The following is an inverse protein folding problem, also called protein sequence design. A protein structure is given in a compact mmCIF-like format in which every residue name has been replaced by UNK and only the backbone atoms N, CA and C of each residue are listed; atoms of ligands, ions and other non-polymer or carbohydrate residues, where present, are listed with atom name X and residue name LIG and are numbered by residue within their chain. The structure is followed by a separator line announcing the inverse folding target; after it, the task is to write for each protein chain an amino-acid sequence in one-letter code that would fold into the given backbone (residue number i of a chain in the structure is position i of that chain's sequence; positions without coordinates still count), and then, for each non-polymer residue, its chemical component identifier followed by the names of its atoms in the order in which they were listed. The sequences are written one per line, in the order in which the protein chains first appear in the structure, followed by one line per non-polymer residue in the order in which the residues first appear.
data_IF_941795445994
#
_entry.id   IF_941795445994
#
_cell.length_a   1.000
_cell.length_b   1.000
_cell.length_c   1.000
_cell.angle_alpha   90.00
_cell.angle_beta   90.00
_cell.angle_gamma   90.00
#
_symmetry.space_group_name_H-M   'P 1'
#
loop_
_entity.id
_entity.type
_entity.pdbx_description
1 polymer ?
#
# COMPACT_ATOMS: atom_id res chain seq x y z
N UNK A 1 -21.02 9.57 11.58
CA UNK A 1 -20.18 8.80 10.69
C UNK A 1 -19.84 7.49 10.83
N UNK A 2 -19.45 7.06 9.91
CA UNK A 2 -19.44 5.48 10.42
C UNK A 2 -17.75 5.65 10.63
N UNK A 3 -17.75 4.26 11.82
CA UNK A 3 -16.59 4.64 12.57
C UNK A 3 -15.67 3.46 11.66
N UNK A 4 -14.41 3.65 11.55
CA UNK A 4 -13.58 2.65 10.67
C UNK A 4 -13.11 2.08 11.63
N UNK A 5 -12.84 0.59 12.12
CA UNK A 5 -12.21 -0.17 13.04
C UNK A 5 -11.43 -1.35 12.37
N UNK A 6 -10.53 -1.53 11.52
CA UNK A 6 -9.66 -2.14 11.39
C UNK A 6 -9.64 -3.43 12.36
N UNK A 7 -9.99 -4.89 12.39
CA UNK A 7 -9.67 -5.85 12.80
C UNK A 7 -8.24 -5.75 13.55
N UNK A 8 -8.03 -6.31 14.66
CA UNK A 8 -6.62 -6.19 15.48
C UNK A 8 -6.24 -7.57 15.57
N UNK A 9 -5.07 -8.08 14.46
CA UNK A 9 -4.46 -8.92 14.07
C UNK A 9 -3.26 -9.13 15.09
N UNK A 10 -2.74 -10.54 15.39
CA UNK A 10 -2.06 -11.29 15.88
C UNK A 10 -0.51 -11.18 14.93
N UNK A 11 0.71 -10.99 15.39
CA UNK A 11 1.74 -11.58 14.41
C UNK A 11 1.98 -12.41 13.76
N UNK A 12 1.44 -13.60 14.06
CA UNK A 12 1.01 -15.11 13.92
C UNK A 12 -0.27 -15.22 12.48
N UNK A 13 -0.87 -14.10 12.83
CA UNK A 13 -2.20 -14.07 11.29
C UNK A 13 -2.09 -13.48 10.75
N UNK A 14 -0.81 -12.38 10.93
CA UNK A 14 -0.59 -11.51 9.63
C UNK A 14 0.47 -11.70 8.89
N UNK A 15 1.45 -12.86 9.59
CA UNK A 15 2.66 -13.86 9.31
C UNK A 15 1.39 -14.85 8.01
N UNK A 16 0.56 -15.42 8.83
CA UNK A 16 -0.05 -16.26 7.55
C UNK A 16 -1.05 -15.34 6.23
N UNK A 17 -1.40 -14.48 6.55
CA UNK A 17 -1.81 -13.46 5.13
C UNK A 17 -1.15 -12.88 4.16
N UNK A 18 0.13 -12.99 4.66
CA UNK A 18 1.18 -12.95 3.74
C UNK A 18 1.93 -14.02 3.21
N UNK A 19 1.99 -15.14 3.72
CA UNK A 19 2.33 -15.96 3.07
C UNK A 19 1.14 -16.55 2.87
N UNK A 20 0.21 -16.58 2.37
CA UNK A 20 -1.08 -16.78 1.85
C UNK A 20 -1.11 -15.69 0.57
N UNK A 21 -0.75 -14.94 0.25
CA UNK A 21 -0.88 -13.71 -0.80
C UNK A 21 0.26 -14.43 -1.38
N UNK A 22 1.61 -14.47 -0.99
CA UNK A 22 2.80 -15.09 -1.74
C UNK A 22 2.62 -16.78 -2.10
N UNK A 23 2.08 -17.39 -1.86
CA UNK A 23 1.86 -18.25 -2.33
C UNK A 23 0.86 -18.38 -3.72
N UNK A 24 -0.46 -17.59 -3.54
CA UNK A 24 -1.12 -17.38 -4.43
C UNK A 24 -0.41 -16.55 -6.02
N UNK A 25 0.67 -15.58 -5.89
CA UNK A 25 0.85 -14.68 -6.37
C UNK A 25 2.36 -14.54 -7.29
N UNK A 26 3.18 -15.53 -6.11
CA UNK A 26 4.78 -15.77 -6.65
C UNK A 26 4.89 -17.10 -6.66
N UNK A 27 5.12 -17.28 -8.16
CA UNK A 27 5.61 -18.42 -8.73
C UNK A 27 7.36 -18.98 -9.50
N UNK A 28 8.12 -19.47 -9.11
CA UNK A 28 7.97 -20.80 -7.80
C UNK A 28 8.20 -20.06 -6.77
N UNK A 29 7.32 -20.31 -5.31
CA UNK A 29 6.81 -20.15 -4.12
C UNK A 29 8.06 -19.34 -3.87
N UNK A 30 9.73 -19.74 -3.77
CA UNK A 30 10.39 -19.45 -3.18
C UNK A 30 11.84 -18.20 -3.86
N UNK A 31 10.93 -17.83 -5.20
CA UNK A 31 11.50 -16.65 -6.37
C UNK A 31 11.64 -15.23 -5.11
N UNK A 32 13.11 -15.14 -5.34
CA UNK A 32 14.00 -13.92 -4.83
C UNK A 32 14.90 -13.29 -5.72
N UNK A 33 14.54 -12.15 -5.50
CA UNK A 33 13.90 -10.86 -5.48
C UNK A 33 12.04 -11.21 -5.44
N UNK A 34 10.99 -10.81 -4.52
CA UNK A 34 9.76 -10.98 -4.72
C UNK A 34 9.80 -9.94 -5.97
N UNK A 35 9.04 -10.57 -6.94
CA UNK A 35 8.35 -9.59 -8.16
C UNK A 35 6.99 -8.98 -7.98
N UNK A 36 7.36 -7.95 -7.11
CA UNK A 36 6.15 -7.33 -5.86
C UNK A 36 5.78 -6.09 -7.11
N UNK A 37 6.63 -5.67 -8.53
CA UNK A 37 6.41 -4.47 -9.16
C UNK A 37 5.20 -5.31 -9.72
N UNK A 38 5.55 -6.00 -10.41
CA UNK A 38 4.89 -7.22 -11.28
C UNK A 38 3.34 -7.39 -10.81
N UNK A 39 3.74 -7.96 -9.86
CA UNK A 39 2.82 -8.30 -8.74
C UNK A 39 1.37 -7.16 -9.29
N UNK A 40 2.25 -6.29 -8.57
CA UNK A 40 1.01 -5.34 -8.39
C UNK A 40 0.80 -4.96 -9.72
N UNK A 41 1.52 -4.37 -11.03
CA UNK A 41 0.68 -3.87 -11.91
C UNK A 41 0.34 -4.63 -12.84
N UNK A 42 0.36 -6.02 -12.96
CA UNK A 42 -0.11 -6.94 -13.75
C UNK A 42 -1.05 -8.00 -13.02
N UNK A 43 -0.73 -8.47 -12.15
CA UNK A 43 -2.20 -9.31 -11.72
C UNK A 43 -2.55 -8.88 -10.22
N UNK A 44 -2.31 -8.19 -9.75
CA UNK A 44 -3.38 -7.28 -8.73
C UNK A 44 -3.97 -6.09 -9.92
N UNK A 45 -3.65 -5.49 -11.22
CA UNK A 45 -3.66 -4.36 -12.19
C UNK A 45 -3.91 -3.35 -11.00
N UNK A 46 -3.12 -3.00 -10.00
CA UNK A 46 -3.00 -1.68 -9.64
C UNK A 46 -2.03 -0.63 -9.97
N UNK A 47 -2.68 0.58 -10.47
CA UNK A 47 -2.17 1.59 -11.38
C UNK A 47 -1.04 2.13 -10.50
N UNK A 48 0.50 2.44 -10.68
CA UNK A 48 1.12 3.53 -10.03
C UNK A 48 0.67 4.54 -10.50
N UNK A 49 0.58 5.71 -9.59
CA UNK A 49 0.49 7.17 -9.97
C UNK A 49 1.90 8.05 -9.23
N UNK A 50 2.73 8.25 -10.01
CA UNK A 50 3.24 9.14 -9.23
C UNK A 50 3.12 10.64 -9.31
N UNK A 51 3.43 11.12 -7.91
CA UNK A 51 3.02 12.54 -7.41
C UNK A 51 4.35 12.87 -7.00
N UNK A 52 4.23 14.19 -7.44
CA UNK A 52 5.45 15.45 -6.85
C UNK A 52 5.32 15.67 -5.58
N UNK A 53 6.81 14.93 -5.08
CA UNK A 53 6.91 15.84 -3.65
C UNK A 53 6.16 15.32 -2.68
N UNK A 54 5.29 14.09 -2.75
CA UNK A 54 4.68 13.61 -1.77
C UNK A 54 5.49 12.80 -0.82
N UNK A 55 6.60 12.96 -0.34
CA UNK A 55 7.51 12.52 0.84
C UNK A 55 7.69 13.91 1.52
N UNK A 56 8.26 14.44 0.68
CA UNK A 56 8.81 16.06 1.21
C UNK A 56 7.69 16.44 1.99
N UNK A 57 6.07 16.51 1.20
CA UNK A 57 5.38 17.69 1.51
C UNK A 57 4.66 17.33 3.20
N UNK A 58 4.29 15.64 2.80
CA UNK A 58 3.31 15.08 4.04
C UNK A 58 4.16 13.68 4.63
N UNK A 59 5.28 13.08 4.10
CA UNK A 59 5.97 12.22 5.24
C UNK A 59 5.87 11.12 4.56
N UNK A 60 5.33 10.81 3.62
CA UNK A 60 4.97 9.25 3.14
C UNK A 60 5.66 9.12 1.74
N UNK A 61 5.65 7.52 1.60
CA UNK A 61 5.98 6.81 0.48
C UNK A 61 4.91 6.73 -0.78
N UNK A 62 4.01 6.56 -0.26
CA UNK A 62 2.84 6.30 -0.83
C UNK A 62 1.42 5.65 -0.41
N UNK A 63 0.70 5.85 -1.15
CA UNK A 63 -0.57 5.08 -0.58
C UNK A 63 -1.57 4.18 -1.73
N UNK A 64 -2.33 3.89 -1.50
CA UNK A 64 -3.64 2.85 -1.91
C UNK A 64 -4.75 4.10 -2.04
N UNK A 65 -5.08 3.87 -3.43
CA UNK A 65 -6.41 4.71 -3.54
C UNK A 65 -7.62 3.62 -3.03
N UNK A 66 -9.01 4.66 -2.29
CA UNK A 66 -10.20 4.56 -2.22
C UNK A 66 -10.77 3.02 -2.93
N UNK A 67 -10.56 3.74 -4.11
CA UNK A 67 -11.18 2.37 -4.85
C UNK A 67 -10.52 1.62 -5.65
N UNK A 68 -9.34 1.21 -4.58
CA UNK A 68 -8.77 0.03 -4.63
C UNK A 68 -8.18 0.24 -6.28
N UNK A 69 -8.13 0.85 -7.23
CA UNK A 69 -7.71 0.91 -8.50
C UNK A 69 -6.02 0.92 -8.54
N UNK A 70 -5.71 2.00 -7.80
CA UNK A 70 -4.31 3.08 -7.89
C UNK A 70 -3.74 2.80 -6.56
N UNK A 71 -1.94 2.94 -6.70
CA UNK A 71 -0.88 3.23 -5.80
C UNK A 71 -0.62 4.35 -6.22
N UNK A 72 -0.98 5.68 -5.42
CA UNK A 72 -0.10 6.73 -5.25
C UNK A 72 1.19 6.73 -5.00
N UNK A 73 2.35 7.12 -5.54
CA UNK A 73 3.88 6.87 -5.04
C UNK A 73 4.46 8.62 -4.90
N UNK A 74 5.85 8.81 -4.14
CA UNK A 74 6.59 9.83 -4.19
C UNK A 74 7.07 9.38 -5.68
N UNK A 75 7.40 10.67 -6.58
CA UNK A 75 7.50 10.48 -7.89
C UNK A 75 9.52 10.01 -7.99
N UNK A 76 10.03 10.81 -6.97
CA UNK A 76 11.21 10.34 -6.83
C UNK A 76 11.35 8.94 -6.44
N UNK A 77 10.71 8.99 -5.54
CA UNK A 77 10.46 7.01 -5.05
C UNK A 77 10.76 6.30 -6.37
N UNK A 78 9.38 6.57 -7.51
CA UNK A 78 9.04 5.69 -8.29
C UNK A 78 10.34 6.10 -9.37
N UNK A 79 10.39 7.03 -10.16
CA UNK A 79 11.89 7.32 -11.21
C UNK A 79 12.65 6.81 -10.81
N UNK A 80 13.45 7.24 -9.74
CA UNK A 80 15.32 6.81 -9.11
C UNK A 80 15.28 5.48 -9.15
N UNK A 81 16.16 4.75 -10.42
CA UNK A 81 16.80 3.63 -9.63
C UNK A 81 17.47 2.80 -8.77
N UNK A 82 18.16 4.26 -8.38
CA UNK A 82 18.80 3.94 -6.88
C UNK A 82 17.86 3.65 -5.56
N UNK A 83 16.81 4.31 -5.71
CA UNK A 83 15.28 3.40 -4.96
C UNK A 83 14.26 2.80 -5.31
N UNK A 84 15.15 1.88 -6.12
CA UNK A 84 14.28 0.42 -6.02
C UNK A 84 13.85 -0.54 -5.18
N UNK A 85 14.81 0.04 -3.89
CA UNK A 85 14.77 -1.05 -2.76
C UNK A 85 13.37 -0.63 -2.04
N UNK A 86 12.97 1.26 -1.74
CA UNK A 86 12.14 1.62 -0.97
C UNK A 86 10.58 1.89 -1.79
N UNK A 87 10.83 1.22 -2.97
CA UNK A 87 9.76 1.61 -4.30
C UNK A 87 9.32 0.15 -4.13
N UNK A 88 10.23 -0.78 -3.99
CA UNK A 88 10.02 -2.21 -3.75
C UNK A 88 9.00 -2.50 -2.58
N UNK A 89 9.11 -2.22 -1.12
CA UNK A 89 8.95 -1.90 -0.18
C UNK A 89 7.30 -0.94 0.05
N UNK A 90 7.32 0.24 -0.12
CA UNK A 90 6.27 0.83 -0.45
C UNK A 90 4.94 -0.06 -1.37
N UNK A 91 5.59 -0.69 -2.30
CA UNK A 91 4.37 -1.46 -2.62
C UNK A 91 3.83 -2.41 -2.15
N UNK A 92 4.79 -3.79 -1.26
CA UNK A 92 4.74 -4.43 -0.64
C UNK A 92 4.06 -3.98 0.83
N UNK A 93 4.03 -2.25 0.96
CA UNK A 93 3.19 -1.88 2.40
C UNK A 93 2.04 -1.76 1.55
N UNK A 94 1.61 -1.45 0.33
CA UNK A 94 0.14 -0.98 0.09
C UNK A 94 -0.32 -2.05 -0.62
N UNK A 95 0.41 -3.28 -0.54
CA UNK A 95 -0.45 -4.81 -0.91
C UNK A 95 -1.14 -5.40 0.32
N UNK A 96 -0.10 -4.68 1.38
CA UNK A 96 -0.81 -5.27 2.63
C UNK A 96 -1.79 -4.42 2.88
N UNK A 97 -2.06 -3.56 2.77
CA UNK A 97 -3.18 -2.71 2.61
C UNK A 97 -4.48 -3.05 2.24
N UNK A 98 -3.84 -4.05 0.93
CA UNK A 98 -4.92 -4.17 -0.38
C UNK A 98 -5.87 -5.48 0.64
N UNK A 99 -4.90 -5.87 0.94
CA UNK A 99 -5.11 -7.62 1.19
C UNK A 99 -5.50 -7.72 2.87
N UNK A 100 -5.30 -6.46 3.87
CA UNK A 100 -5.80 -6.76 5.45
C UNK A 100 -7.11 -5.57 5.23
N UNK A 101 -7.14 -4.89 4.82
CA UNK A 101 -7.55 -3.51 5.11
C UNK A 101 -8.79 -2.73 3.79
N UNK A 102 -8.51 -3.36 2.53
CA UNK A 102 -9.67 -3.07 1.64
C UNK A 102 -10.77 -2.84 1.91
N UNK A 103 -11.59 -3.10 3.39
CA UNK A 103 -13.18 -2.77 3.39
C UNK A 103 -13.22 -1.38 4.33
N UNK A 104 -11.94 -1.30 5.14
CA UNK A 104 -11.66 -0.09 5.43
C UNK A 104 -11.44 1.25 4.64
N UNK A 105 -10.40 0.87 4.14
CA UNK A 105 -10.12 1.74 3.22
C UNK A 105 -11.37 2.35 2.21
N UNK A 106 -11.82 1.55 1.70
CA UNK A 106 -13.32 2.01 1.11
C UNK A 106 -14.22 3.07 1.74
N UNK A 107 -14.19 2.58 3.08
CA UNK A 107 -15.00 3.46 3.96
C UNK A 107 -14.32 4.93 3.82
N UNK A 108 -13.01 5.24 4.11
CA UNK A 108 -12.30 6.43 4.12
C UNK A 108 -12.74 7.35 3.13
N UNK A 109 -13.00 8.87 3.58
CA UNK A 109 -13.34 9.76 2.55
C UNK A 109 -11.80 10.40 2.37
N UNK A 110 -11.38 9.97 1.66
CA UNK A 110 -10.03 10.85 1.27
C UNK A 110 -9.64 11.14 -0.03
N UNK A 111 -9.97 11.90 -0.79
CA UNK A 111 -10.32 12.58 -2.37
C UNK A 111 -8.88 12.58 -2.58
N UNK A 112 -8.00 13.48 -1.71
CA UNK A 112 -6.37 14.42 -2.02
C UNK A 112 -5.59 13.88 -1.44
N UNK A 113 -4.14 14.41 -1.43
CA UNK A 113 -3.19 13.96 -0.13
C UNK A 113 -2.93 14.93 0.94
N UNK A 114 -4.04 16.23 0.70
CA UNK A 114 -4.68 16.67 2.01
C UNK A 114 -5.28 15.99 3.14
N UNK A 115 -6.30 15.43 1.86
CA UNK A 115 -7.57 14.06 2.60
C UNK A 115 -6.73 13.05 3.07
N UNK A 116 -5.77 12.58 3.00
CA UNK A 116 -4.83 11.15 3.44
C UNK A 116 -4.01 12.33 4.63
N UNK A 117 -3.61 13.10 4.57
CA UNK A 117 -2.80 14.00 5.85
C UNK A 117 -3.92 13.80 7.23
N UNK A 118 -5.33 14.08 6.46
CA UNK A 118 -6.06 14.24 7.83
C UNK A 118 -6.74 13.21 8.21
N UNK A 119 -6.99 12.06 7.51
CA UNK A 119 -7.10 10.43 7.81
C UNK A 119 -6.09 10.20 8.90
N UNK A 120 -4.69 10.00 8.44
CA UNK A 120 -3.76 9.55 9.62
C UNK A 120 -3.65 10.12 10.75
N UNK A 121 -3.99 11.84 10.60
CA UNK A 121 -4.30 12.39 11.84
C UNK A 121 -5.15 11.57 12.95
N UNK A 122 -6.51 11.51 12.31
CA UNK A 122 -7.90 10.99 13.09
C UNK A 122 -7.39 9.57 13.95
N UNK A 123 -6.20 8.52 12.95
CA UNK A 123 -6.16 7.67 13.47
C UNK A 123 -4.72 7.89 14.88
N UNK A 124 -3.76 8.81 14.46
CA UNK A 124 -2.73 8.79 15.37
C UNK A 124 -3.45 9.03 16.73
N UNK A 125 -4.48 10.05 17.13
CA UNK A 125 -5.19 10.27 18.12
C UNK A 125 -5.57 9.29 19.06
N UNK A 126 -5.57 8.05 19.21
CA UNK A 126 -6.01 6.45 20.20
C UNK A 126 -4.82 5.92 20.60
#
# INVERSE_FOLDING_TARGET
MTRIQPPRLTWPQVREKAEEFRSDNVLPVDLLPIPIIEIVELKLKLSPIPIFRLLEEIDIDGFLTKDLKSICIDQDVYNNPRKENRLRFTFAHEVGHFVLHKQEIQLCRFRTPGDWMRFRDDFEED
#
